data_IF_438832476553
#
_entry.id   IF_438832476553
#
_cell.length_a   1.000
_cell.length_b   1.000
_cell.length_c   1.000
_cell.angle_alpha   90.00
_cell.angle_beta   90.00
_cell.angle_gamma   90.00
#
_symmetry.space_group_name_H-M   'P 1'
#
loop_
_entity.id
_entity.type
_entity.pdbx_description
1 polymer ?
#
# COMPACT_ATOMS: atom_id res chain seq x y z
N UNK A 1 5.19 -28.71 17.16
CA UNK A 1 4.62 -30.12 17.84
C UNK A 1 4.69 -31.16 17.43
N UNK A 2 3.72 -30.84 15.87
CA UNK A 2 3.52 -31.41 14.74
C UNK A 2 5.00 -32.05 13.90
N UNK A 3 6.08 -31.46 14.23
CA UNK A 3 6.90 -31.95 13.45
C UNK A 3 7.86 -32.84 14.29
N UNK A 4 7.90 -32.93 15.92
CA UNK A 4 8.82 -33.96 16.57
C UNK A 4 7.66 -34.86 16.96
N UNK A 5 6.74 -34.81 16.63
CA UNK A 5 5.46 -36.66 16.76
C UNK A 5 5.81 -36.98 14.75
N UNK A 6 5.56 -36.24 13.98
CA UNK A 6 6.09 -37.04 12.62
C UNK A 6 7.12 -36.98 12.37
N UNK A 7 8.44 -36.51 12.59
CA UNK A 7 9.90 -36.71 12.05
C UNK A 7 10.05 -36.15 11.10
N UNK A 8 9.75 -35.25 11.17
CA UNK A 8 10.00 -34.42 10.08
C UNK A 8 10.37 -32.59 10.48
N UNK A 9 10.91 -31.91 9.39
CA UNK A 9 11.14 -30.84 9.88
C UNK A 9 10.72 -30.02 8.60
N UNK A 10 9.83 -28.90 8.94
CA UNK A 10 9.42 -27.82 7.93
C UNK A 10 10.47 -26.68 7.61
N UNK A 11 11.36 -26.47 6.61
CA UNK A 11 11.95 -25.49 6.19
C UNK A 11 11.11 -24.73 5.48
N UNK A 12 11.20 -23.15 6.06
CA UNK A 12 10.85 -22.18 5.80
C UNK A 12 11.87 -21.74 4.80
N UNK A 13 11.40 -22.02 3.25
CA UNK A 13 12.27 -20.97 2.47
C UNK A 13 11.83 -19.94 2.12
N UNK A 14 13.27 -19.07 1.93
CA UNK A 14 13.16 -17.40 1.51
C UNK A 14 12.97 -17.68 0.58
N UNK A 15 11.20 -17.33 -0.30
CA UNK A 15 11.50 -17.39 -1.26
C UNK A 15 11.71 -15.91 -2.01
N UNK A 16 12.80 -15.93 -3.00
CA UNK A 16 13.23 -14.88 -3.98
C UNK A 16 11.95 -14.60 -4.63
N UNK A 17 11.73 -12.98 -4.46
CA UNK A 17 10.05 -12.68 -5.31
C UNK A 17 10.07 -11.45 -4.62
N UNK A 18 9.05 -11.10 -5.52
CA UNK A 18 8.18 -9.34 -5.12
C UNK A 18 7.25 -9.34 -4.36
N UNK A 19 6.93 -8.49 -4.12
CA UNK A 19 5.92 -7.67 -3.12
C UNK A 19 4.51 -8.53 -3.27
N UNK A 20 4.32 -9.28 -2.31
CA UNK A 20 2.98 -9.97 -2.44
C UNK A 20 1.67 -8.31 -2.67
N UNK A 21 1.70 -7.47 -2.19
CA UNK A 21 0.93 -5.89 -2.31
C UNK A 21 1.60 -5.20 -2.58
N UNK A 22 1.50 -4.18 -3.29
CA UNK A 22 2.40 -3.19 -4.34
C UNK A 22 1.21 -2.56 -5.22
N UNK A 23 1.16 -1.20 -4.98
CA UNK A 23 0.51 -0.14 -5.41
C UNK A 23 1.36 0.43 -6.59
N UNK A 24 0.79 0.78 -7.93
CA UNK A 24 1.11 1.96 -8.74
C UNK A 24 0.47 2.40 -9.09
N UNK A 25 0.95 4.25 -8.94
CA UNK A 25 -0.02 5.18 -8.76
C UNK A 25 -0.43 5.70 -10.26
N UNK A 26 -1.58 5.68 -10.97
CA UNK A 26 -1.43 6.55 -12.87
C UNK A 26 -1.16 7.41 -12.96
N UNK A 27 0.40 7.84 -12.91
CA UNK A 27 1.09 9.48 -12.62
C UNK A 27 0.56 10.28 -14.40
N UNK A 28 -0.04 9.27 -15.40
CA UNK A 28 -0.58 9.36 -16.57
C UNK A 28 -2.41 10.18 -16.33
N UNK A 29 -3.32 9.58 -15.61
CA UNK A 29 -4.57 9.77 -15.22
C UNK A 29 -5.05 11.82 -16.09
N UNK A 30 -6.03 11.60 -16.64
CA UNK A 30 -6.32 12.71 -17.60
C UNK A 30 -7.14 13.62 -16.66
N UNK A 31 -7.52 13.19 -15.32
CA UNK A 31 -8.09 14.03 -14.17
C UNK A 31 -7.08 15.70 -13.60
N UNK A 32 -6.83 15.88 -14.32
CA UNK A 32 -6.27 17.46 -14.23
C UNK A 32 -6.42 17.92 -12.74
N UNK A 33 -6.82 17.45 -11.60
CA UNK A 33 -7.25 17.69 -10.47
C UNK A 33 -5.96 16.59 -9.72
N UNK A 34 -6.31 15.46 -10.16
CA UNK A 34 -5.58 14.37 -9.44
C UNK A 34 -3.93 14.09 -10.30
N UNK A 35 -3.85 14.62 -11.19
CA UNK A 35 -2.47 14.06 -12.12
C UNK A 35 -1.39 14.75 -11.68
N UNK A 36 -1.27 16.26 -11.01
CA UNK A 36 -0.13 16.63 -10.27
C UNK A 36 0.03 16.49 -9.02
N UNK A 37 -1.09 16.02 -8.19
CA UNK A 37 -0.97 15.06 -7.14
C UNK A 37 -0.24 13.92 -7.26
N UNK A 38 -0.73 12.67 -8.01
CA UNK A 38 -0.10 11.56 -8.27
C UNK A 38 1.27 11.64 -8.59
N UNK A 39 1.94 12.33 -9.41
CA UNK A 39 2.96 12.68 -10.23
C UNK A 39 3.61 13.27 -8.98
N UNK A 40 3.41 13.61 -7.87
CA UNK A 40 4.15 14.36 -6.68
C UNK A 40 4.80 13.66 -6.03
N UNK A 41 6.03 13.15 -6.11
CA UNK A 41 6.69 12.07 -4.96
C UNK A 41 6.30 12.31 -3.49
N UNK A 42 5.65 13.09 -3.44
CA UNK A 42 5.18 13.03 -1.50
C UNK A 42 4.08 12.67 -1.19
N UNK A 43 3.01 12.57 -2.45
CA UNK A 43 1.99 11.69 -2.26
C UNK A 43 2.22 9.78 -2.19
N UNK A 44 2.79 10.00 -3.34
CA UNK A 44 3.39 8.22 -2.77
C UNK A 44 3.77 7.70 -1.80
N UNK A 45 4.93 9.10 -1.26
CA UNK A 45 5.49 8.42 -0.11
C UNK A 45 4.20 8.07 1.86
N UNK A 46 3.31 9.29 1.53
CA UNK A 46 2.39 9.39 1.99
C UNK A 46 1.44 8.28 2.14
N UNK A 47 1.21 7.78 1.10
CA UNK A 47 -0.04 6.76 1.08
C UNK A 47 1.07 5.42 1.56
N UNK A 48 2.00 5.17 1.44
CA UNK A 48 3.21 4.25 1.98
C UNK A 48 3.05 4.73 3.28
N UNK A 49 3.30 5.60 4.19
CA UNK A 49 3.24 5.81 5.43
C UNK A 49 2.25 5.89 5.93
N UNK A 50 0.96 5.53 5.71
CA UNK A 50 -0.26 5.74 5.92
C UNK A 50 -0.29 4.31 6.36
N UNK A 51 0.25 3.37 5.54
CA UNK A 51 -0.02 1.92 5.88
C UNK A 51 0.83 1.23 6.83
N UNK A 52 0.16 0.48 7.89
CA UNK A 52 0.60 -0.30 9.10
C UNK A 52 1.05 -1.42 8.34
N UNK A 53 2.05 -1.98 7.79
CA UNK A 53 2.34 -2.64 7.15
C UNK A 53 2.63 -4.01 7.92
N UNK A 54 3.50 -4.21 9.15
CA UNK A 54 3.26 -5.15 10.04
C UNK A 54 2.25 -5.63 10.73
N UNK A 55 0.73 -4.78 10.87
CA UNK A 55 -0.72 -5.11 11.06
C UNK A 55 -1.24 -6.16 9.71
N UNK A 56 -0.75 -5.33 8.49
CA UNK A 56 -1.32 -6.61 7.34
C UNK A 56 -0.75 -7.91 7.45
N UNK A 57 0.48 -7.36 7.93
CA UNK A 57 1.51 -8.95 7.73
C UNK A 57 0.74 -10.05 9.05
N UNK A 58 0.87 -9.41 9.97
CA UNK A 58 0.04 -10.41 10.89
C UNK A 58 -1.44 -10.37 10.83
N UNK A 59 -2.24 -9.67 10.10
CA UNK A 59 -3.78 -9.92 9.93
C UNK A 59 -3.80 -11.19 8.75
N UNK A 60 -3.03 -10.83 7.91
CA UNK A 60 -3.51 -11.07 6.47
C UNK A 60 -2.61 -12.31 6.20
N UNK A 61 -1.36 -12.47 6.65
CA UNK A 61 -0.14 -13.06 6.24
C UNK A 61 0.43 -14.15 7.45
N UNK A 62 -0.60 -13.86 8.28
CA UNK A 62 0.04 -14.58 9.88
C UNK A 62 1.23 -14.47 10.56
N UNK A 63 1.72 -13.34 9.76
CA UNK A 63 3.50 -13.25 10.09
C UNK A 63 4.76 -13.73 9.41
N UNK A 64 4.14 -14.50 8.43
CA UNK A 64 4.81 -14.81 7.80
C UNK A 64 5.60 -13.77 6.35
N UNK A 65 4.90 -13.19 6.06
CA UNK A 65 5.67 -12.27 5.23
C UNK A 65 6.54 -11.23 5.57
N UNK A 66 7.27 -10.59 5.15
CA UNK A 66 8.63 -9.10 5.40
C UNK A 66 7.39 -8.14 4.93
N UNK A 67 7.51 -7.01 5.83
CA UNK A 67 6.88 -5.92 5.57
C UNK A 67 8.18 -5.05 4.62
N UNK A 68 8.04 -4.43 3.61
CA UNK A 68 9.00 -3.92 2.93
C UNK A 68 8.37 -3.02 1.66
N UNK A 69 9.35 -2.33 1.39
CA UNK A 69 8.93 -1.75 -0.18
C UNK A 69 9.05 -2.32 -1.60
N UNK A 70 8.69 -2.17 -2.40
CA UNK A 70 9.05 -2.74 -3.44
C UNK A 70 10.73 -2.95 -4.26
N UNK A 71 11.86 -3.34 -3.48
CA UNK A 71 12.89 -4.11 -4.09
C UNK A 71 12.49 -5.62 -4.01
N UNK A 72 13.79 -6.12 -5.02
CA UNK A 72 13.66 -7.11 -5.56
C UNK A 72 14.79 -7.97 -4.60
N UNK A 73 13.84 -9.04 -3.65
CA UNK A 73 14.65 -9.09 -2.53
C UNK A 73 15.40 -10.94 -3.01
N UNK A 74 16.72 -10.88 -2.51
CA UNK A 74 17.17 -12.19 -2.53
C UNK A 74 17.71 -12.48 -3.91
N UNK A 75 17.91 -11.83 -4.86
CA UNK A 75 18.84 -11.80 -6.21
C UNK A 75 20.28 -10.47 -5.96
N UNK A 76 21.16 -10.94 -7.11
CA UNK A 76 22.20 -10.48 -7.66
C UNK A 76 21.67 -9.06 -7.85
N UNK A 77 20.90 -8.62 -8.37
CA UNK A 77 20.41 -7.44 -8.59
C UNK A 77 19.99 -6.43 -7.17
N UNK A 78 20.02 -7.36 -6.43
CA UNK A 78 18.89 -6.40 -4.69
C UNK A 78 20.24 -5.00 -4.84
N UNK A 79 19.52 -4.26 -3.76
CA UNK A 79 20.06 -2.93 -3.45
C UNK A 79 19.67 -2.96 -1.95
N UNK A 80 20.49 -2.99 -0.87
CA UNK A 80 20.77 -3.15 0.04
C UNK A 80 20.09 -1.85 0.65
N UNK A 81 19.92 -0.14 0.27
CA UNK A 81 19.70 0.97 0.97
C UNK A 81 17.61 0.80 0.61
N UNK A 82 17.40 -0.33 -0.30
CA UNK A 82 16.10 -0.25 -0.21
C UNK A 82 15.18 -0.99 1.08
N UNK A 83 16.34 -1.56 1.63
CA UNK A 83 15.57 -2.50 2.95
C UNK A 83 15.19 -1.69 4.18
N UNK A 84 15.33 -0.81 4.12
CA UNK A 84 14.66 0.39 5.21
C UNK A 84 14.42 1.46 5.05
N UNK A 85 13.37 1.54 3.15
CA UNK A 85 12.96 3.03 2.77
C UNK A 85 12.31 3.60 4.29
N UNK A 86 12.59 4.80 4.50
CA UNK A 86 12.07 5.76 5.67
C UNK A 86 10.42 5.84 5.09
N UNK A 87 9.86 5.85 3.56
CA UNK A 87 8.28 5.44 3.50
C UNK A 87 7.73 4.40 3.96
N UNK A 88 8.68 3.06 5.03
CA UNK A 88 8.13 1.91 4.64
C UNK A 88 7.59 2.08 6.82
N UNK A 89 7.98 2.97 7.30
CA UNK A 89 7.49 3.06 8.81
C UNK A 89 6.48 3.59 8.98
N UNK A 90 5.06 2.87 9.59
CA UNK A 90 4.30 3.70 9.51
C UNK A 90 4.25 4.49 10.18
N UNK A 91 3.72 6.07 9.83
CA UNK A 91 3.69 7.19 10.14
C UNK A 91 2.88 7.88 10.17
N UNK A 92 1.39 7.59 10.17
CA UNK A 92 -0.25 8.83 10.08
C UNK A 92 0.10 10.05 10.28
N UNK A 93 1.31 10.91 11.38
CA UNK A 93 1.21 12.00 11.30
C UNK A 93 2.25 13.01 10.36
N UNK A 94 3.20 11.85 9.71
CA UNK A 94 4.28 12.31 8.91
C UNK A 94 3.22 11.80 7.66
N UNK A 95 2.36 11.28 7.31
CA UNK A 95 1.74 10.72 6.02
C UNK A 95 0.45 12.12 5.82
N UNK A 96 -0.21 12.35 7.04
CA UNK A 96 -0.77 13.69 6.49
C UNK A 96 -0.32 15.05 6.68
N UNK A 97 0.92 15.02 6.85
CA UNK A 97 1.49 16.17 6.67
C UNK A 97 1.77 16.45 5.07
N UNK A 98 2.40 15.43 4.46
CA UNK A 98 3.02 15.25 3.60
C UNK A 98 1.69 15.30 2.44
N UNK A 99 0.35 14.78 2.77
CA UNK A 99 -0.49 15.44 1.75
C UNK A 99 -0.96 16.44 1.91
N UNK A 100 -1.11 17.31 3.19
CA UNK A 100 -1.28 18.62 3.12
C UNK A 100 -0.14 19.53 2.12
N UNK A 101 0.81 18.97 2.42
CA UNK A 101 1.93 19.73 1.31
C UNK A 101 1.71 19.68 -0.08
N UNK A 102 1.14 18.79 -1.14
CA UNK A 102 0.73 17.84 -1.61
C UNK A 102 -0.67 18.91 -2.35
N UNK A 103 -0.83 19.83 -1.86
CA UNK A 103 -2.56 20.73 -1.81
C UNK A 103 -3.57 19.89 -1.46
N UNK A 104 -3.32 18.73 -0.44
CA UNK A 104 -4.78 17.93 -0.02
C UNK A 104 -5.10 18.90 1.58
N UNK A 105 -4.83 19.35 1.76
CA UNK A 105 -4.51 20.09 3.51
C UNK A 105 -6.23 20.72 4.04
N UNK A 106 -7.52 20.96 2.79
CA UNK A 106 -8.66 21.24 2.91
C UNK A 106 -9.59 20.16 3.31
N UNK A 107 -10.58 20.10 4.20
CA UNK A 107 -11.43 19.24 4.56
C UNK A 107 -12.93 18.95 4.21
N UNK A 108 -13.97 18.35 4.21
CA UNK A 108 -15.01 18.49 3.92
C UNK A 108 -15.71 18.15 5.82
N UNK A 109 -16.81 18.53 5.72
CA UNK A 109 -17.47 18.30 7.32
C UNK A 109 -17.13 16.79 8.04
N UNK A 110 -17.24 15.75 6.92
CA UNK A 110 -17.44 14.51 7.34
C UNK A 110 -15.65 14.07 7.55
N UNK A 111 -14.59 14.67 7.63
CA UNK A 111 -13.47 15.15 7.43
C UNK A 111 -12.62 14.54 6.30
N UNK A 112 -13.24 14.15 5.16
CA UNK A 112 -12.33 13.59 3.71
C UNK A 112 -11.64 15.16 3.26
N UNK A 113 -10.20 14.86 3.08
CA UNK A 113 -9.70 15.37 1.91
C UNK A 113 -10.24 16.05 0.49
N UNK A 114 -10.08 17.14 0.15
CA UNK A 114 -10.85 18.15 -0.90
C UNK A 114 -9.38 18.19 -1.87
N UNK A 115 -10.15 18.78 -3.01
CA UNK A 115 -9.30 18.85 -4.38
C UNK A 115 -9.03 20.10 -4.31
N UNK A 116 -8.08 20.89 -5.21
CA UNK A 116 -8.28 22.22 -5.37
C UNK A 116 -9.84 22.78 -6.24
N UNK A 117 -10.87 22.08 -6.41
CA UNK A 117 -11.54 22.05 -7.02
C UNK A 117 -12.44 21.71 -5.98
N UNK A 118 -12.46 21.78 -4.77
CA UNK A 118 -13.35 22.47 -3.42
C UNK A 118 -14.00 20.84 -3.46
N UNK A 119 -13.56 19.61 -4.21
CA UNK A 119 -14.72 18.55 -4.19
C UNK A 119 -13.87 17.40 -3.40
N UNK A 120 -14.83 15.93 -2.94
CA UNK A 120 -13.66 15.56 -2.29
C UNK A 120 -12.84 14.67 -2.92
N UNK A 121 -11.27 14.25 -2.64
CA UNK A 121 -10.55 13.75 -3.55
C UNK A 121 -10.16 12.27 -2.96
N UNK A 122 -10.85 11.66 -3.97
CA UNK A 122 -11.09 10.29 -3.90
C UNK A 122 -10.42 9.36 -4.35
N UNK A 123 -9.61 8.58 -4.22
CA UNK A 123 -8.21 7.68 -4.71
C UNK A 123 -9.21 6.05 -4.83
N UNK A 124 -9.04 5.56 -6.02
CA UNK A 124 -9.27 4.24 -6.18
C UNK A 124 -8.35 3.25 -6.64
N UNK A 125 -8.85 2.19 -5.52
CA UNK A 125 -7.62 0.81 -5.78
C UNK A 125 -8.59 0.24 -6.70
N UNK A 126 -7.63 0.03 -7.79
CA UNK A 126 -8.28 -0.91 -9.50
C UNK A 126 -6.91 -2.22 -8.78
N UNK A 127 -7.78 -3.22 -8.67
CA UNK A 127 -7.44 -5.10 -8.48
C UNK A 127 -7.80 -5.16 -9.58
N UNK A 128 -7.42 -6.94 -9.81
CA UNK A 128 -7.42 -7.67 -10.75
C UNK A 128 -8.08 -8.98 -9.77
N UNK A 129 -8.97 -9.89 -9.96
CA UNK A 129 -9.32 -11.15 -9.45
C UNK A 129 -8.90 -12.22 -10.45
N UNK A 130 -8.41 -12.83 -10.29
CA UNK A 130 -7.62 -14.59 -11.22
C UNK A 130 -6.73 -14.30 -11.72
N UNK A 131 -5.78 -15.01 -11.76
CA UNK A 131 -4.35 -15.08 -12.36
C UNK A 131 -3.16 -15.41 -11.48
N UNK A 132 -2.24 -15.52 -11.74
CA UNK A 132 -1.00 -16.54 -10.84
C UNK A 132 -0.53 -15.48 -9.95
N UNK A 133 -0.92 -14.12 -9.85
CA UNK A 133 -0.95 -12.98 -9.07
C UNK A 133 -2.17 -12.31 -8.57
N UNK A 134 -2.80 -13.08 -7.91
CA UNK A 134 -4.11 -12.59 -6.98
C UNK A 134 -3.70 -12.05 -5.57
N UNK A 135 -3.78 -10.37 -5.20
CA UNK A 135 -3.70 -9.88 -4.18
C UNK A 135 -4.54 -10.34 -3.26
N UNK A 136 -4.50 -10.87 -2.19
CA UNK A 136 -5.70 -11.06 -0.85
C UNK A 136 -6.86 -9.67 -0.99
N UNK A 137 -7.88 -10.01 -0.79
CA UNK A 137 -9.06 -8.75 -0.94
C UNK A 137 -8.68 -7.64 0.37
N UNK A 138 -8.46 -8.85 1.53
CA UNK A 138 -8.69 -8.35 2.86
C UNK A 138 -7.64 -7.49 3.62
N UNK A 139 -6.04 -8.02 2.20
CA UNK A 139 -5.37 -6.70 2.41
C UNK A 139 -5.39 -5.60 2.37
N UNK A 140 -6.36 -5.19 0.97
CA UNK A 140 -6.84 -4.32 0.41
C UNK A 140 -7.56 -3.50 1.08
N UNK A 141 -8.71 -4.47 1.88
CA UNK A 141 -9.74 -3.49 2.86
C UNK A 141 -9.00 -2.81 4.04
N UNK A 142 -8.09 -3.48 4.74
CA UNK A 142 -7.32 -2.96 5.44
C UNK A 142 -6.58 -1.81 5.43
N UNK A 143 -5.69 -1.75 4.01
CA UNK A 143 -4.84 -0.30 3.73
C UNK A 143 -6.31 0.80 2.91
N UNK A 144 -7.28 0.47 2.77
CA UNK A 144 -8.05 1.18 2.39
C UNK A 144 -8.74 2.10 3.84
N UNK A 145 -8.89 1.03 4.98
CA UNK A 145 -9.13 1.52 6.76
C UNK A 145 -8.18 2.80 6.66
N UNK A 146 -6.34 2.23 6.97
CA UNK A 146 -5.45 3.15 6.65
C UNK A 146 -5.44 4.74 6.06
N UNK A 147 -5.77 4.44 4.16
CA UNK A 147 -5.83 5.40 4.07
C UNK A 147 -7.04 6.50 4.39
N UNK A 148 -7.90 5.68 4.43
CA UNK A 148 -9.05 6.68 5.26
C UNK A 148 -8.84 7.74 6.57
N UNK A 149 -8.39 7.06 7.37
CA UNK A 149 -7.83 7.67 9.17
C UNK A 149 -7.10 8.63 7.89
N UNK A 150 -6.05 8.55 7.49
CA UNK A 150 -5.67 9.54 6.73
C UNK A 150 -5.92 10.65 6.13
N UNK A 151 -7.63 10.80 5.82
CA UNK A 151 -8.83 11.66 5.43
C UNK A 151 -8.28 11.44 3.43
N UNK A 152 -8.45 10.50 3.16
CA UNK A 152 -8.12 10.11 1.75
C UNK A 152 -9.52 8.77 1.21
N UNK A 153 -10.64 9.72 0.79
CA UNK A 153 -11.80 8.67 0.59
C UNK A 153 -11.75 7.59 -0.80
N UNK A 154 -11.55 6.46 -0.38
CA UNK A 154 -10.96 5.16 -0.87
C UNK A 154 -11.85 4.29 -1.15
N UNK A 155 -12.14 3.85 -2.61
CA UNK A 155 -13.02 2.90 -2.99
C UNK A 155 -12.22 1.57 -3.76
N UNK A 156 -12.74 0.22 -3.55
CA UNK A 156 -11.56 -0.96 -4.12
C UNK A 156 -12.70 -0.73 -5.37
N UNK A 157 -12.01 -1.29 -6.97
CA UNK A 157 -13.00 -1.96 -7.61
C UNK A 157 -12.05 -3.03 -7.88
N UNK A 158 -12.63 -4.20 -8.58
CA UNK A 158 -12.05 -5.38 -8.23
C UNK A 158 -12.82 -5.71 -10.09
N UNK A 159 -11.96 -6.28 -11.01
CA UNK A 159 -12.41 -6.87 -12.53
C UNK A 159 -11.72 -8.44 -12.50
N UNK A 160 -13.00 -8.66 -13.10
CA UNK A 160 -12.63 -10.08 -13.97
C UNK A 160 -11.83 -10.39 -14.69
N UNK A 161 -11.01 -11.30 -14.99
CA UNK A 161 -9.88 -11.63 -16.54
C UNK A 161 -11.24 -11.71 -17.73
N UNK A 162 -11.07 -11.00 -18.67
CA UNK A 162 -11.52 -11.15 -19.40
C UNK A 162 -10.69 -11.96 -20.93
#
# INVERSE_FOLDING_TARGET
>A
ENETAGGYVTKELDLQGESKVAFAVNQTIDDPIKRPVFQDLRFRQALSLAIDADEVNETVFFGLGRPMAFPVVGTSFHIPKWDNNPADAFDADQANQLLDAVGLASRSGDGWRLGSDGEIFTVTIEGRQGGEVSVPIESLELIKEYWQEVGLKTEIKISERS
#
